data_IF_640280264541
#
_entry.id   IF_640280264541
#
_cell.length_a   1.000
_cell.length_b   1.000
_cell.length_c   1.000
_cell.angle_alpha   90.00
_cell.angle_beta   90.00
_cell.angle_gamma   90.00
#
_symmetry.space_group_name_H-M   'P 1'
#
loop_
_entity.id
_entity.type
_entity.pdbx_description
1 polymer ?
#
# COMPACT_ATOMS: atom_id res chain seq x y z
N UNK A 1 -22.14 -30.21 25.63
CA UNK A 1 -20.96 -30.07 27.07
C UNK A 1 -20.22 -28.73 26.69
N UNK A 2 -19.08 -30.07 25.71
CA UNK A 2 -17.66 -29.58 25.28
C UNK A 2 -17.54 -28.07 24.68
N UNK A 3 -18.62 -28.42 23.79
CA UNK A 3 -18.74 -27.05 23.03
C UNK A 3 -19.00 -25.93 23.12
N UNK A 4 -19.75 -25.65 24.28
CA UNK A 4 -19.76 -24.56 25.38
C UNK A 4 -19.01 -23.99 26.29
N UNK A 5 -18.38 -24.92 27.06
CA UNK A 5 -17.09 -24.72 27.15
C UNK A 5 -15.98 -24.30 26.41
N UNK A 6 -15.41 -24.82 25.45
CA UNK A 6 -14.80 -24.53 24.73
C UNK A 6 -15.15 -23.03 23.96
N UNK A 7 -16.13 -22.55 24.08
CA UNK A 7 -16.78 -21.04 23.35
C UNK A 7 -16.57 -20.20 24.85
N UNK A 8 -16.53 -20.58 26.26
CA UNK A 8 -16.57 -19.72 26.93
C UNK A 8 -15.41 -20.06 27.50
N UNK A 9 -14.25 -20.34 27.08
CA UNK A 9 -12.59 -20.43 27.34
C UNK A 9 -12.18 -19.57 26.55
N UNK A 10 -12.96 -19.14 25.20
CA UNK A 10 -12.17 -18.38 24.64
C UNK A 10 -12.68 -16.71 24.46
N UNK A 11 -13.49 -16.65 25.67
CA UNK A 11 -14.32 -15.71 26.01
C UNK A 11 -13.52 -14.66 27.05
N UNK A 12 -12.16 -15.65 27.75
CA UNK A 12 -11.29 -14.78 28.19
C UNK A 12 -10.14 -13.88 27.33
N UNK A 13 -10.90 -12.80 27.13
CA UNK A 13 -10.28 -11.36 26.83
C UNK A 13 -9.27 -11.52 25.98
N UNK A 14 -9.52 -11.43 24.55
CA UNK A 14 -9.00 -10.42 23.90
C UNK A 14 -9.05 -9.35 24.25
N UNK A 15 -7.58 -8.33 24.34
CA UNK A 15 -8.27 -7.00 24.94
C UNK A 15 -9.06 -6.97 23.78
N UNK A 16 -10.02 -5.74 24.00
CA UNK A 16 -10.60 -5.10 22.75
C UNK A 16 -9.40 -4.51 22.08
N UNK A 17 -9.44 -5.21 21.01
CA UNK A 17 -8.71 -3.83 19.77
C UNK A 17 -8.76 -2.62 19.85
N UNK A 18 -8.89 -1.40 20.33
CA UNK A 18 -9.15 0.01 19.83
C UNK A 18 -7.99 0.26 18.83
N UNK A 19 -8.43 0.11 17.24
CA UNK A 19 -8.51 0.89 16.47
C UNK A 19 -8.54 2.35 16.24
N UNK A 20 -8.77 2.73 17.31
CA UNK A 20 -9.30 4.90 17.04
C UNK A 20 -8.00 5.38 17.04
N UNK A 21 -7.37 4.70 18.64
CA UNK A 21 -6.21 5.34 18.99
C UNK A 21 -4.80 5.60 18.26
N UNK A 22 -4.10 4.17 17.29
CA UNK A 22 -3.38 4.06 16.70
C UNK A 22 -3.68 5.05 15.33
N UNK A 23 -5.39 4.88 14.93
CA UNK A 23 -5.24 5.72 13.68
C UNK A 23 -5.04 7.22 14.02
N UNK A 24 -5.77 7.58 15.29
CA UNK A 24 -5.63 9.18 15.62
C UNK A 24 -4.30 9.66 15.89
N UNK A 25 -3.79 9.12 16.18
CA UNK A 25 -2.07 9.35 16.49
C UNK A 25 -1.29 9.30 14.95
N UNK A 26 -1.99 8.24 13.78
CA UNK A 26 -1.40 8.36 12.66
C UNK A 26 -1.59 9.90 11.94
N UNK A 27 -2.73 10.15 12.11
CA UNK A 27 -3.61 11.25 11.58
C UNK A 27 -2.75 13.00 12.46
N UNK A 28 -2.33 12.55 13.53
CA UNK A 28 -2.03 13.61 14.17
C UNK A 28 -0.35 13.29 13.62
N UNK A 29 0.52 13.01 13.49
CA UNK A 29 1.59 12.27 12.80
C UNK A 29 1.85 12.83 11.21
N UNK A 30 1.10 12.90 10.50
CA UNK A 30 0.91 13.24 8.98
C UNK A 30 0.28 14.81 9.25
N UNK A 31 -0.11 15.27 9.68
CA UNK A 31 -0.17 16.74 10.18
C UNK A 31 1.31 17.61 9.81
N UNK A 32 2.15 17.26 9.25
CA UNK A 32 3.83 17.42 9.06
C UNK A 32 4.07 18.03 7.67
N UNK A 33 5.28 18.77 7.68
CA UNK A 33 5.94 19.12 6.25
C UNK A 33 6.38 18.04 5.44
N UNK A 34 7.00 16.76 6.54
CA UNK A 34 7.69 15.92 5.90
C UNK A 34 6.51 15.23 4.96
N UNK A 35 5.77 14.35 5.66
CA UNK A 35 4.23 13.89 5.24
C UNK A 35 4.03 14.56 3.85
N UNK A 36 3.88 16.20 3.81
CA UNK A 36 3.45 16.72 2.65
C UNK A 36 4.67 16.67 1.52
N UNK A 37 6.01 17.16 1.61
CA UNK A 37 6.89 16.39 0.71
C UNK A 37 6.64 14.97 0.08
N UNK A 38 6.49 13.83 1.28
CA UNK A 38 6.22 12.58 0.38
C UNK A 38 5.11 12.76 -0.26
N UNK A 39 4.21 13.09 -0.09
CA UNK A 39 2.77 13.22 -1.05
C UNK A 39 3.04 14.14 -2.62
N UNK A 40 4.11 15.12 -1.92
CA UNK A 40 4.17 15.58 -3.21
C UNK A 40 5.44 15.27 -4.43
N UNK A 41 6.04 14.61 -3.93
CA UNK A 41 7.03 13.24 -4.66
C UNK A 41 6.17 12.59 -5.09
N UNK A 42 5.54 11.60 -4.37
CA UNK A 42 4.24 10.80 -4.90
C UNK A 42 3.30 11.16 -5.85
N UNK A 43 2.69 12.48 -5.88
CA UNK A 43 1.91 13.36 -6.51
C UNK A 43 2.70 13.29 -8.19
N UNK A 44 4.45 13.84 -7.78
CA UNK A 44 4.86 14.20 -9.04
C UNK A 44 5.09 12.58 -9.68
N UNK A 45 5.39 11.65 -9.28
CA UNK A 45 5.53 10.53 -9.76
C UNK A 45 3.99 10.20 -10.49
N UNK A 46 2.84 10.28 -9.87
CA UNK A 46 1.71 9.73 -10.64
C UNK A 46 1.32 10.67 -11.94
N UNK A 47 1.69 12.02 -11.74
CA UNK A 47 1.24 12.84 -12.69
C UNK A 47 2.39 12.55 -13.97
N UNK A 48 3.93 12.13 -13.60
CA UNK A 48 4.70 11.97 -15.07
C UNK A 48 4.65 10.61 -16.05
N UNK A 49 3.46 9.73 -15.08
CA UNK A 49 3.26 8.26 -15.40
C UNK A 49 2.18 8.33 -16.75
N UNK A 50 2.31 8.10 -17.63
CA UNK A 50 1.53 7.57 -18.78
C UNK A 50 0.63 6.30 -18.19
N UNK A 51 0.63 5.71 -17.73
CA UNK A 51 -0.31 4.62 -16.61
C UNK A 51 0.27 4.26 -15.05
N UNK A 52 -0.91 4.06 -14.70
CA UNK A 52 -0.28 4.04 -12.63
C UNK A 52 -0.31 2.31 -12.73
N UNK A 53 0.00 1.10 -12.31
CA UNK A 53 -0.32 -0.01 -11.99
C UNK A 53 -0.50 -0.39 -10.41
N UNK A 54 -1.20 -0.25 -9.75
CA UNK A 54 -1.66 -0.37 -8.18
C UNK A 54 -0.99 -2.57 -8.31
N UNK A 55 -0.38 -2.51 -7.34
CA UNK A 55 -0.13 -4.22 -7.04
C UNK A 55 -0.02 -4.12 -5.36
N UNK A 56 -0.86 -5.17 -4.59
CA UNK A 56 -0.38 -5.86 -3.51
C UNK A 56 -1.12 -7.17 -3.26
N UNK A 57 -0.88 -8.09 -2.36
CA UNK A 57 -1.46 -9.49 -2.13
C UNK A 57 -2.18 -9.13 -1.04
N UNK A 58 -3.35 -10.39 -1.15
CA UNK A 58 -4.06 -10.38 0.47
C UNK A 58 -4.98 -8.86 0.63
N UNK A 59 -5.31 -8.96 1.70
CA UNK A 59 -5.94 -7.41 2.05
C UNK A 59 -5.56 -6.37 1.26
N UNK A 60 -4.62 -6.06 0.83
CA UNK A 60 -3.55 -5.29 0.23
C UNK A 60 -3.65 -5.10 -1.20
N UNK A 61 -4.08 -6.34 -1.83
CA UNK A 61 -4.36 -7.01 -3.42
C UNK A 61 -5.86 -6.02 -3.35
N UNK A 62 -6.86 -5.93 -2.36
CA UNK A 62 -7.98 -5.45 -2.48
C UNK A 62 -8.25 -3.79 -2.81
N UNK A 63 -6.87 -3.41 -1.61
CA UNK A 63 -7.10 -1.56 -1.94
C UNK A 63 -5.60 -1.49 -3.05
N UNK A 64 -5.33 -2.43 -3.47
CA UNK A 64 -4.72 -2.08 -4.82
C UNK A 64 -6.00 -1.77 -5.63
N UNK A 65 -6.64 -2.30 -5.96
CA UNK A 65 -8.45 -2.59 -7.13
C UNK A 65 -8.56 -1.00 -6.48
N UNK A 66 -9.14 -0.85 -5.32
CA UNK A 66 -9.51 0.55 -4.62
C UNK A 66 -9.05 1.76 -4.87
N UNK A 67 -7.13 1.57 -4.48
CA UNK A 67 -6.43 3.05 -4.87
C UNK A 67 -6.69 3.16 -7.11
N UNK A 68 -6.69 1.94 -7.91
CA UNK A 68 -6.54 2.10 -9.06
C UNK A 68 -7.79 2.59 -9.86
N UNK A 69 -9.16 2.24 -9.20
CA UNK A 69 -10.43 2.85 -9.18
C UNK A 69 -10.58 4.49 -8.98
N UNK A 70 -10.26 4.61 -7.23
CA UNK A 70 -9.63 6.08 -7.20
C UNK A 70 -9.14 6.70 -7.96
N UNK A 71 -8.38 6.18 -8.58
CA UNK A 71 -6.84 7.19 -9.61
C UNK A 71 -7.67 7.41 -10.42
N UNK A 72 -8.17 6.09 -11.20
CA UNK A 72 -8.94 6.49 -12.60
C UNK A 72 -10.15 7.54 -12.34
N UNK A 73 -10.68 7.95 -11.26
CA UNK A 73 -12.18 9.03 -11.04
C UNK A 73 -10.99 9.91 -11.31
N UNK A 74 -9.96 10.13 -10.81
CA UNK A 74 -9.30 11.54 -11.20
C UNK A 74 -8.11 11.89 -12.29
N UNK A 75 -8.60 11.01 -13.31
CA UNK A 75 -8.40 11.15 -14.70
C UNK A 75 -6.85 10.34 -14.96
N UNK A 76 -6.78 9.67 -14.42
CA UNK A 76 -5.64 8.79 -14.12
C UNK A 76 -5.54 7.53 -15.31
N UNK A 77 -4.86 6.97 -16.31
CA UNK A 77 -5.00 5.74 -16.81
C UNK A 77 -4.59 5.18 -15.79
N UNK A 78 -5.77 4.28 -14.88
CA UNK A 78 -4.56 3.22 -13.95
C UNK A 78 -5.55 1.66 -13.77
N UNK A 79 -4.98 0.43 -13.46
CA UNK A 79 -5.43 -0.69 -13.23
C UNK A 79 -4.59 -1.20 -12.12
N UNK A 80 -5.24 -2.45 -11.94
CA UNK A 80 -4.60 -3.07 -10.43
C UNK A 80 -4.05 -4.57 -11.19
N UNK A 81 -2.90 -4.85 -10.62
CA UNK A 81 -2.71 -6.14 -11.04
C UNK A 81 -2.81 -7.25 -9.56
N UNK A 82 -3.80 -8.19 -10.36
CA UNK A 82 -4.66 -9.38 -9.59
C UNK A 82 -4.12 -10.58 -8.99
N UNK A 83 -3.51 -10.84 -10.19
CA UNK A 83 -2.29 -12.50 -9.77
C UNK A 83 -1.25 -11.97 -9.67
N UNK A 84 -0.80 -12.62 -8.56
CA UNK A 84 0.75 -12.26 -8.13
C UNK A 84 2.02 -12.83 -8.91
N UNK A 85 1.34 -13.43 -9.93
CA UNK A 85 2.38 -14.38 -10.98
C UNK A 85 2.01 -13.86 -12.11
N UNK A 86 1.41 -12.74 -12.09
CA UNK A 86 1.29 -12.19 -13.53
C UNK A 86 2.37 -11.19 -13.72
N UNK A 87 3.74 -11.77 -15.11
CA UNK A 87 4.63 -10.90 -15.35
C UNK A 87 4.58 -9.34 -15.64
N UNK A 88 5.06 -8.91 -14.65
CA UNK A 88 5.33 -7.44 -14.60
C UNK A 88 6.44 -6.86 -15.10
N UNK A 89 7.61 -7.98 -15.85
CA UNK A 89 8.76 -7.61 -16.55
C UNK A 89 8.56 -7.36 -17.74
N UNK A 90 8.39 -6.36 -17.96
CA UNK A 90 8.03 -5.75 -19.68
C UNK A 90 9.22 -4.97 -19.81
N UNK A 91 8.94 -4.94 -21.49
CA UNK A 91 10.47 -4.14 -21.84
C UNK A 91 10.54 -3.10 -21.95
N UNK A 92 11.95 -2.69 -21.08
CA UNK A 92 12.27 -1.08 -20.84
C UNK A 92 11.25 0.18 -21.40
N UNK A 93 11.13 0.00 -22.78
CA UNK A 93 10.12 0.89 -23.89
C UNK A 93 8.98 0.78 -23.39
N UNK A 94 8.52 -0.23 -22.43
CA UNK A 94 7.04 0.03 -22.12
C UNK A 94 6.95 0.16 -20.21
N UNK A 95 7.94 0.04 -19.87
CA UNK A 95 7.93 0.17 -18.27
C UNK A 95 8.52 1.97 -17.71
N UNK A 96 9.26 2.39 -18.67
CA UNK A 96 10.06 3.28 -17.88
C UNK A 96 9.16 4.46 -17.97
N UNK A 97 8.06 4.38 -18.86
CA UNK A 97 7.12 5.75 -18.63
C UNK A 97 5.68 5.38 -17.75
N UNK A 98 5.74 4.47 -16.94
CA UNK A 98 4.70 3.74 -16.16
C UNK A 98 5.11 4.25 -14.56
N UNK A 99 4.28 3.99 -13.56
CA UNK A 99 4.42 3.66 -12.27
C UNK A 99 3.77 2.21 -12.03
N UNK A 100 4.63 1.77 -10.83
CA UNK A 100 3.93 0.54 -9.80
C UNK A 100 4.09 1.26 -8.62
N UNK A 101 2.43 1.47 -8.20
CA UNK A 101 2.21 1.79 -6.68
C UNK A 101 2.33 0.29 -6.03
N UNK A 102 3.11 -0.04 -4.85
CA UNK A 102 3.14 -1.35 -4.50
C UNK A 102 2.21 -0.81 -2.56
N UNK A 103 1.27 -1.64 -2.53
CA UNK A 103 0.78 -1.61 -1.44
C UNK A 103 1.25 -3.09 -0.56
N UNK A 104 1.95 -3.03 0.56
CA UNK A 104 2.15 -3.62 1.42
C UNK A 104 2.84 -3.69 2.94
N UNK A 105 1.56 -4.23 3.92
CA UNK A 105 1.95 -4.01 5.69
C UNK A 105 3.32 -4.43 5.47
N UNK A 106 4.26 -5.49 5.43
CA UNK A 106 5.47 -6.08 5.96
C UNK A 106 6.34 -5.20 4.91
N UNK A 107 5.70 -5.27 3.56
CA UNK A 107 6.91 -4.96 2.60
C UNK A 107 7.97 -6.39 2.43
N UNK A 108 8.15 -7.36 2.88
CA UNK A 108 8.73 -8.11 3.01
C UNK A 108 8.31 -9.53 2.01
N UNK A 109 6.90 -9.46 1.43
CA UNK A 109 5.99 -10.76 0.92
C UNK A 109 7.12 -10.68 -0.39
N UNK A 110 7.79 -12.12 -0.43
CA UNK A 110 8.74 -12.55 -1.40
C UNK A 110 8.58 -12.60 -3.37
N UNK A 111 7.05 -13.19 -3.37
CA UNK A 111 6.46 -12.79 -4.57
C UNK A 111 5.64 -11.25 -4.98
N UNK A 112 5.79 -10.53 -4.26
CA UNK A 112 5.98 -8.92 -4.65
C UNK A 112 7.24 -8.51 -4.78
N UNK A 113 8.04 -8.79 -3.60
CA UNK A 113 9.56 -8.24 -4.27
C UNK A 113 10.13 -8.45 -5.45
N UNK A 114 9.96 -10.07 -5.93
CA UNK A 114 10.56 -10.64 -6.84
C UNK A 114 9.82 -9.87 -8.48
N UNK A 115 8.41 -9.11 -8.49
CA UNK A 115 7.80 -7.94 -8.88
C UNK A 115 8.46 -6.60 -9.31
N UNK A 116 8.97 -6.55 -8.05
CA UNK A 116 9.29 -5.18 -7.74
C UNK A 116 10.60 -4.79 -8.58
N UNK A 117 11.21 -5.75 -8.11
CA UNK A 117 12.47 -6.39 -8.68
C UNK A 117 12.60 -6.19 -10.58
N UNK A 118 11.83 -6.98 -10.69
CA UNK A 118 11.48 -6.83 -12.20
C UNK A 118 11.37 -5.91 -12.87
N UNK A 119 10.40 -5.25 -12.05
CA UNK A 119 9.64 -3.84 -12.79
C UNK A 119 10.89 -2.95 -12.88
N UNK A 120 11.47 -2.73 -12.08
CA UNK A 120 12.82 -1.83 -12.01
C UNK A 120 13.96 -1.95 -12.69
N UNK A 121 14.41 -3.38 -12.84
CA UNK A 121 15.10 -3.83 -14.10
C UNK A 121 14.47 -3.43 -15.10
N UNK A 122 13.46 -3.19 -15.79
CA UNK A 122 12.73 -2.23 -16.84
C UNK A 122 12.63 -0.42 -16.75
N UNK A 123 13.51 0.06 -16.03
CA UNK A 123 13.67 1.33 -15.36
C UNK A 123 12.45 1.67 -15.17
N UNK A 124 11.31 1.07 -14.87
CA UNK A 124 9.88 1.44 -14.47
C UNK A 124 10.23 2.31 -12.93
N UNK A 125 9.30 2.99 -12.40
CA UNK A 125 9.80 3.90 -11.26
C UNK A 125 8.25 3.04 -9.95
N UNK A 126 8.88 3.58 -8.92
CA UNK A 126 7.95 2.54 -7.68
C UNK A 126 7.83 3.20 -6.63
N UNK A 127 6.24 3.34 -6.06
CA UNK A 127 5.73 4.15 -5.23
C UNK A 127 5.04 3.15 -4.20
N UNK A 128 5.95 3.27 -2.71
CA UNK A 128 5.42 1.89 -1.96
C UNK A 128 4.61 2.65 -0.71
N UNK A 129 3.51 1.93 -0.52
CA UNK A 129 3.06 2.67 0.82
C UNK A 129 3.29 1.36 1.81
N UNK A 130 3.87 1.50 2.58
CA UNK A 130 4.40 0.12 3.96
C UNK A 130 4.25 0.95 5.21
N UNK A 131 4.01 -0.13 6.12
CA UNK A 131 3.85 0.06 7.55
C UNK A 131 5.19 0.27 8.28
N UNK A 132 6.49 0.03 7.09
CA UNK A 132 7.52 0.49 7.66
C UNK A 132 8.95 0.83 6.78
N UNK A 133 9.61 1.97 6.67
CA UNK A 133 10.52 2.57 6.17
C UNK A 133 11.84 1.69 6.12
N UNK A 134 11.97 0.51 7.05
CA UNK A 134 13.43 -0.19 7.18
C UNK A 134 12.63 -1.81 6.31
N UNK A 135 11.64 -1.85 5.36
CA UNK A 135 11.53 -3.01 4.98
C UNK A 135 12.35 -2.85 3.54
N UNK A 136 12.57 -4.04 3.22
CA UNK A 136 12.96 -4.91 1.73
C UNK A 136 12.33 -3.88 0.66
N UNK A 137 11.03 -3.59 0.53
CA UNK A 137 10.45 -2.59 -0.42
C UNK A 137 10.18 -1.27 0.03
N UNK A 138 10.82 -0.92 0.73
CA UNK A 138 11.08 0.58 0.88
C UNK A 138 12.92 0.95 0.89
N UNK A 139 13.52 0.08 0.90
CA UNK A 139 14.81 0.10 0.10
C UNK A 139 14.55 -0.26 -1.63
N UNK A 140 13.81 -0.94 -1.66
CA UNK A 140 13.76 -0.47 -3.23
C UNK A 140 13.24 0.24 -3.82
N UNK A 141 11.94 0.88 -3.17
CA UNK A 141 11.07 2.35 -4.04
C UNK A 141 11.62 3.72 -3.97
N UNK A 142 11.27 4.10 -5.35
CA UNK A 142 11.67 5.35 -5.77
C UNK A 142 11.38 6.36 -4.36
N UNK A 143 10.21 6.59 -4.28
CA UNK A 143 9.30 6.74 -2.94
C UNK A 143 8.84 5.95 -1.73
N UNK A 144 8.46 5.95 -0.61
CA UNK A 144 8.22 5.30 0.14
C UNK A 144 6.98 6.59 1.00
N UNK A 145 6.04 5.64 1.20
CA UNK A 145 4.79 6.54 1.93
C UNK A 145 4.28 5.75 3.35
N UNK A 146 5.48 5.58 4.60
CA UNK A 146 5.07 4.88 5.58
C UNK A 146 3.93 5.45 6.23
N UNK A 147 2.94 4.22 7.41
CA UNK A 147 2.06 4.46 7.82
C UNK A 147 1.97 4.20 9.33
N UNK A 148 2.98 3.36 9.53
CA UNK A 148 3.46 3.12 11.00
C UNK A 148 2.49 2.26 12.18
N UNK A 149 1.89 1.62 11.43
CA UNK A 149 0.67 1.42 12.39
C UNK A 149 1.23 0.07 13.59
N UNK A 150 0.83 -0.27 14.81
CA UNK A 150 1.60 -1.28 15.29
C UNK A 150 0.94 -2.40 14.72
N UNK A 151 1.85 -3.54 14.84
CA UNK A 151 1.49 -4.86 13.80
C UNK A 151 0.72 -5.47 14.69
N UNK A 152 -0.44 -6.18 14.17
CA UNK A 152 -1.35 -7.30 14.58
C UNK A 152 -1.56 -8.66 13.93
N UNK A 153 -1.16 -9.70 14.52
CA UNK A 153 -1.41 -10.81 13.82
C UNK A 153 -2.59 -11.84 15.14
N UNK A 154 -2.67 -12.38 14.04
CA UNK A 154 -3.27 -13.89 14.49
C UNK A 154 -2.96 -14.97 13.76
N UNK A 155 -1.76 -15.65 14.08
CA UNK A 155 -1.12 -16.65 14.26
C UNK A 155 -0.22 -16.42 13.25
N UNK A 156 -0.37 -16.58 11.67
CA UNK A 156 0.56 -16.40 10.43
C UNK A 156 0.03 -15.80 9.92
N UNK A 157 -1.15 -14.86 9.94
CA UNK A 157 -2.51 -14.02 9.37
C UNK A 157 -2.02 -12.56 10.03
N UNK A 158 -1.51 -11.54 9.16
CA UNK A 158 -1.68 -10.17 8.98
C UNK A 158 -2.95 -9.45 9.39
N UNK A 159 -3.43 -8.88 10.69
CA UNK A 159 -4.72 -8.29 10.98
C UNK A 159 -4.27 -6.56 11.17
N UNK A 160 -3.39 -6.15 10.64
CA UNK A 160 -2.88 -4.68 10.72
C UNK A 160 -3.81 -3.95 10.14
N UNK A 161 -4.28 -3.01 10.83
CA UNK A 161 -4.99 -1.70 10.25
C UNK A 161 -4.51 -1.34 9.39
N UNK A 162 -5.15 -1.39 7.61
CA UNK A 162 -4.56 -0.50 7.04
C UNK A 162 -5.62 0.86 6.52
N UNK A 163 -6.37 1.28 7.10
CA UNK A 163 -7.14 2.40 7.16
C UNK A 163 -6.29 3.65 6.90
N UNK A 164 -4.87 4.18 7.20
CA UNK A 164 -3.98 4.74 7.20
C UNK A 164 -3.70 4.56 5.39
N UNK A 165 -4.28 3.49 4.83
CA UNK A 165 -3.59 3.21 2.94
C UNK A 165 -4.73 3.85 2.52
N UNK A 166 -5.78 3.88 2.74
CA UNK A 166 -6.98 3.84 2.18
C UNK A 166 -7.12 5.83 1.86
N UNK A 167 -6.52 6.06 3.41
CA UNK A 167 -6.63 7.38 3.61
C UNK A 167 -5.45 8.68 2.21
N UNK A 168 -4.76 7.33 2.35
CA UNK A 168 -3.13 7.81 1.30
C UNK A 168 -3.94 8.10 -0.02
N UNK A 169 -4.45 6.55 -0.28
CA UNK A 169 -4.63 6.46 -1.60
C UNK A 169 -5.89 7.61 -1.85
N UNK A 170 -6.62 7.72 -1.23
CA UNK A 170 -7.36 8.87 -1.37
C UNK A 170 -7.17 10.30 -1.75
N UNK A 171 -6.13 10.73 -0.60
CA UNK A 171 -5.61 12.18 -0.48
C UNK A 171 -4.66 12.06 -1.79
N UNK A 172 -4.19 11.41 -2.54
CA UNK A 172 -3.38 11.16 -3.80
C UNK A 172 -3.92 11.60 -4.74
N UNK A 173 -5.03 10.91 -5.06
CA UNK A 173 -6.18 11.01 -5.63
C UNK A 173 -6.65 12.54 -5.92
N UNK A 174 -7.02 13.14 -4.69
CA UNK A 174 -7.38 14.11 -4.84
C UNK A 174 -6.71 15.64 -5.07
N UNK A 175 -5.06 14.83 -4.62
CA UNK A 175 -4.04 16.17 -5.22
C UNK A 175 -3.41 15.63 -6.40
N UNK A 176 -3.85 14.70 -7.01
CA UNK A 176 -3.50 14.34 -8.73
C UNK A 176 -4.74 15.40 -9.65
N UNK A 177 -6.32 15.35 -8.97
CA UNK A 177 -7.20 15.85 -9.50
C UNK A 177 -7.34 17.50 -9.19
N UNK A 178 -6.08 17.98 -8.30
CA UNK A 178 -6.81 19.71 -8.17
C UNK A 178 -4.96 20.00 -9.19
N UNK A 179 -4.29 18.90 -9.24
CA UNK A 179 -2.68 19.47 -10.21
C UNK A 179 -3.38 19.68 -11.93
N UNK A 180 -4.33 18.96 -12.24
CA UNK A 180 -4.73 18.96 -13.62
C UNK A 180 -5.40 20.23 -14.15
#
# INVERSE_FOLDING_TARGET
>A
MLKQEWLAQKKTSMPEYDVMLPITEFLDKTNNETFRQLLSQATALILEAQAVFFFGIGTSGALAQYGSRYLANAGIFSLSINDPFTPVGMRETVVADTLLVVLSVSGETTEMLAQVEQYQAGKGKVLAITNSTHSTLARLADVVIPYYMPEEKNGSLNNTTQIPVVYILELLAHRVACAQ
#
